data_IF_482834129020
#
_entry.id   IF_482834129020
#
_cell.length_a   1.000
_cell.length_b   1.000
_cell.length_c   1.000
_cell.angle_alpha   90.00
_cell.angle_beta   90.00
_cell.angle_gamma   90.00
#
_symmetry.space_group_name_H-M   'P 1'
#
loop_
_entity.id
_entity.type
_entity.pdbx_description
1 polymer ?
#
# COMPACT_ATOMS: atom_id res chain seq x y z
N UNK A 1 -33.33 18.24 22.91
CA UNK A 1 -32.52 19.52 22.48
C UNK A 1 -30.83 18.75 22.75
N UNK A 2 -30.09 18.21 21.49
CA UNK A 2 -29.09 17.50 21.47
C UNK A 2 -28.29 18.37 20.17
N UNK A 3 -27.70 19.20 20.42
CA UNK A 3 -26.91 20.20 19.75
C UNK A 3 -25.08 20.38 20.12
N UNK A 4 -24.62 19.56 20.88
CA UNK A 4 -23.12 19.78 21.12
C UNK A 4 -21.88 19.58 20.74
N UNK A 5 -21.84 18.41 20.29
CA UNK A 5 -20.81 17.89 19.86
C UNK A 5 -20.58 18.12 18.04
N UNK A 6 -21.78 18.03 17.45
CA UNK A 6 -21.75 18.40 16.04
C UNK A 6 -21.02 19.80 15.92
N UNK A 7 -21.85 20.93 16.71
CA UNK A 7 -21.21 21.73 16.14
C UNK A 7 -19.46 22.19 16.67
N UNK A 8 -19.04 21.84 17.41
CA UNK A 8 -17.22 21.51 17.82
C UNK A 8 -16.64 21.11 16.69
N UNK A 9 -17.51 20.10 15.98
CA UNK A 9 -16.59 19.30 15.09
C UNK A 9 -16.72 20.38 13.82
N UNK A 10 -18.43 21.00 13.49
CA UNK A 10 -18.22 21.88 12.49
C UNK A 10 -17.60 23.18 12.95
N UNK A 11 -16.95 23.99 13.74
CA UNK A 11 -16.13 24.74 14.38
C UNK A 11 -15.01 24.39 13.89
N UNK A 12 -14.54 23.31 14.44
CA UNK A 12 -13.02 22.83 14.07
C UNK A 12 -12.44 22.59 12.33
N UNK A 13 -13.54 22.21 11.70
CA UNK A 13 -13.69 22.33 10.56
C UNK A 13 -13.44 23.29 9.79
N UNK A 14 -14.40 24.62 9.94
CA UNK A 14 -14.17 26.14 9.84
C UNK A 14 -12.99 26.19 9.88
N UNK A 15 -12.82 26.16 10.88
CA UNK A 15 -11.06 26.79 11.58
C UNK A 15 -10.01 26.22 10.64
N UNK A 16 -10.07 25.28 10.23
CA UNK A 16 -9.21 23.71 9.15
C UNK A 16 -9.12 24.34 8.10
N UNK A 17 -10.27 24.77 7.44
CA UNK A 17 -10.79 25.54 5.90
C UNK A 17 -9.55 26.48 6.05
N UNK A 18 -9.89 27.56 7.32
CA UNK A 18 -9.65 28.96 7.09
C UNK A 18 -8.07 29.09 7.56
N UNK A 19 -7.58 28.07 7.82
CA UNK A 19 -6.24 28.32 8.12
C UNK A 19 -5.12 26.97 7.82
N UNK A 20 -5.84 26.40 7.08
CA UNK A 20 -4.57 25.27 6.50
C UNK A 20 -5.36 25.29 4.64
N UNK A 21 -4.51 25.30 4.04
CA UNK A 21 -4.95 25.49 2.36
C UNK A 21 -4.84 23.89 1.80
N UNK A 22 -3.80 23.37 2.23
CA UNK A 22 -3.16 21.81 1.94
C UNK A 22 -3.92 20.58 1.97
N UNK A 23 -5.21 21.06 2.50
CA UNK A 23 -6.26 19.29 2.92
C UNK A 23 -7.44 20.01 1.61
N UNK A 24 -7.75 18.93 0.99
CA UNK A 24 -8.77 19.28 0.06
C UNK A 24 -9.96 17.89 0.21
N UNK A 25 -10.20 17.05 0.84
CA UNK A 25 -10.73 16.05 1.45
C UNK A 25 -10.68 15.76 2.73
N UNK A 26 -12.19 15.23 3.47
CA UNK A 26 -12.06 14.80 4.75
C UNK A 26 -13.10 13.29 4.77
N UNK A 27 -12.07 12.43 5.58
CA UNK A 27 -12.94 11.10 5.21
C UNK A 27 -13.36 10.87 6.95
N UNK A 28 -15.02 10.33 6.95
CA UNK A 28 -15.42 10.28 8.04
C UNK A 28 -15.78 8.88 8.41
N UNK A 29 -15.34 8.23 9.33
CA UNK A 29 -15.72 7.20 10.07
C UNK A 29 -17.17 6.86 11.52
N UNK A 30 -18.00 6.90 11.17
CA UNK A 30 -18.84 6.65 12.14
C UNK A 30 -19.15 4.48 12.37
N UNK A 31 -19.71 5.08 13.45
CA UNK A 31 -20.64 3.46 14.02
C UNK A 31 -21.90 3.72 14.13
N UNK A 32 -22.71 3.03 13.33
CA UNK A 32 -24.16 2.95 13.60
C UNK A 32 -25.26 3.63 14.53
N UNK A 33 -24.38 2.87 15.59
CA UNK A 33 -24.90 3.25 17.18
C UNK A 33 -24.36 4.87 17.28
N UNK A 34 -23.63 5.42 16.48
CA UNK A 34 -22.92 6.37 16.76
C UNK A 34 -22.28 6.47 17.94
N UNK A 35 -21.80 5.94 18.41
CA UNK A 35 -20.77 5.94 19.70
C UNK A 35 -19.34 5.02 20.07
N UNK A 36 -18.87 5.89 20.41
CA UNK A 36 -17.39 5.82 20.45
C UNK A 36 -17.40 6.56 21.71
N UNK A 37 -16.68 5.68 22.88
CA UNK A 37 -16.61 6.37 24.29
C UNK A 37 -15.02 7.24 23.99
N UNK A 38 -14.90 7.67 24.59
CA UNK A 38 -13.26 8.98 24.93
C UNK A 38 -12.45 7.67 24.75
N UNK A 39 -12.46 6.78 25.30
CA UNK A 39 -10.86 5.35 25.92
C UNK A 39 -11.09 5.10 24.12
N UNK A 40 -11.92 5.04 23.49
CA UNK A 40 -11.88 4.07 22.69
C UNK A 40 -11.35 5.23 20.98
N UNK A 41 -12.05 6.67 21.36
CA UNK A 41 -11.31 7.35 20.25
C UNK A 41 -9.80 8.17 20.42
N UNK A 42 -9.56 8.09 22.04
CA UNK A 42 -8.11 8.44 22.15
C UNK A 42 -7.45 6.82 21.78
N UNK A 43 -7.86 5.88 21.70
CA UNK A 43 -7.10 4.93 21.40
C UNK A 43 -6.74 4.50 20.12
N UNK A 44 -7.95 4.91 18.94
CA UNK A 44 -7.66 4.88 17.87
C UNK A 44 -7.06 6.30 17.36
N UNK A 45 -7.09 7.40 17.44
CA UNK A 45 -6.20 8.55 17.30
C UNK A 45 -4.87 7.91 17.71
N UNK A 46 -4.47 7.44 18.71
CA UNK A 46 -3.14 6.77 19.35
C UNK A 46 -2.57 5.72 17.72
N UNK A 47 -3.02 4.98 17.29
CA UNK A 47 -3.28 4.03 16.52
C UNK A 47 -2.84 4.58 15.20
N UNK A 48 -3.96 5.55 14.87
CA UNK A 48 -3.34 6.43 13.63
C UNK A 48 -2.07 7.00 13.64
N UNK A 49 -2.22 8.03 14.65
CA UNK A 49 -0.47 8.27 14.72
C UNK A 49 0.64 7.87 14.53
N UNK A 50 0.73 6.52 15.67
CA UNK A 50 1.62 5.13 15.00
C UNK A 50 2.02 4.81 13.94
N UNK A 51 0.50 4.96 13.10
CA UNK A 51 0.74 4.43 11.95
C UNK A 51 1.55 5.25 11.19
N UNK A 52 0.95 6.76 10.62
CA UNK A 52 1.57 7.46 9.66
C UNK A 52 3.04 8.02 10.31
N UNK A 53 3.37 7.79 11.63
CA UNK A 53 4.53 7.73 11.83
C UNK A 53 5.74 7.02 11.09
N UNK A 54 5.08 6.35 10.91
CA UNK A 54 6.18 5.08 9.75
C UNK A 54 5.47 5.20 8.72
N UNK A 55 5.34 6.73 7.76
CA UNK A 55 5.42 6.63 6.81
C UNK A 55 5.91 7.93 6.53
N UNK A 56 6.76 8.58 4.93
CA UNK A 56 7.32 10.00 5.17
C UNK A 56 6.19 11.27 5.21
N UNK A 57 5.01 11.31 5.12
CA UNK A 57 3.82 11.62 5.27
C UNK A 57 4.37 12.51 6.25
N UNK A 58 4.13 14.13 6.03
CA UNK A 58 4.49 15.31 6.70
C UNK A 58 2.63 15.01 8.20
N UNK A 59 3.34 14.67 9.29
CA UNK A 59 2.17 14.75 10.10
C UNK A 59 2.11 16.54 11.23
N UNK A 60 0.74 16.72 10.81
CA UNK A 60 0.43 18.11 11.21
C UNK A 60 -0.60 17.70 12.36
N UNK A 61 0.33 16.94 13.73
CA UNK A 61 -0.66 17.20 14.93
C UNK A 61 0.15 17.62 16.05
N UNK A 62 0.13 18.64 16.85
CA UNK A 62 0.64 19.02 18.20
C UNK A 62 0.68 18.25 19.53
N UNK A 63 -0.38 17.09 19.11
CA UNK A 63 -0.12 16.42 20.18
C UNK A 63 0.38 14.45 20.32
N UNK A 64 0.50 14.28 21.02
CA UNK A 64 1.15 12.93 20.64
C UNK A 64 -0.14 11.82 20.77
N UNK A 65 -1.23 12.17 21.04
CA UNK A 65 -2.13 11.16 21.38
C UNK A 65 -2.48 11.15 22.89
N UNK A 66 -3.76 11.23 23.09
CA UNK A 66 -4.44 11.15 24.50
C UNK A 66 -3.90 10.01 24.92
N UNK A 67 -3.48 9.55 26.41
CA UNK A 67 -3.41 8.08 27.08
C UNK A 67 -4.95 8.11 27.77
N UNK A 68 -5.65 7.26 27.41
CA UNK A 68 -7.07 7.31 28.57
C UNK A 68 -6.29 5.47 28.63
N UNK A 69 -7.05 4.97 29.56
CA UNK A 69 -6.79 3.55 30.08
C UNK A 69 -8.50 2.96 29.68
N UNK A 70 -7.91 2.05 28.90
CA UNK A 70 -8.80 1.40 27.64
C UNK A 70 -9.18 -0.09 28.08
N UNK A 71 -10.49 -0.65 28.65
CA UNK A 71 -10.96 -1.51 29.28
C UNK A 71 -10.48 -2.73 27.89
N UNK A 72 -10.22 -4.00 27.98
CA UNK A 72 -10.19 -5.04 27.18
C UNK A 72 -11.19 -5.31 26.01
N UNK A 73 -12.64 -4.94 26.52
CA UNK A 73 -13.45 -5.52 26.16
C UNK A 73 -14.14 -3.95 24.81
N UNK A 74 -13.64 -3.11 25.15
CA UNK A 74 -14.02 -1.74 24.61
C UNK A 74 -12.83 -1.29 23.61
N UNK A 75 -11.42 -2.08 23.96
CA UNK A 75 -10.40 -1.97 22.82
C UNK A 75 -10.83 -3.00 22.00
N UNK A 76 -11.24 -4.42 22.23
CA UNK A 76 -11.70 -4.98 20.57
C UNK A 76 -12.97 -4.56 19.85
N UNK A 77 -13.60 -3.36 20.67
CA UNK A 77 -14.53 -3.07 19.63
C UNK A 77 -14.03 -1.83 18.78
N UNK A 78 -12.44 -1.37 19.34
CA UNK A 78 -11.96 -0.40 18.74
C UNK A 78 -11.53 -0.88 17.71
N UNK A 79 -10.95 -1.61 18.02
CA UNK A 79 -9.91 -2.71 16.96
C UNK A 79 -11.04 -3.10 15.57
N UNK A 80 -12.10 -3.93 16.37
CA UNK A 80 -13.63 -3.45 14.85
C UNK A 80 -13.57 -2.69 14.10
N UNK A 81 -13.98 -1.40 14.48
CA UNK A 81 -13.90 -0.29 13.90
C UNK A 81 -12.86 0.22 12.57
N UNK A 82 -11.75 0.12 13.70
CA UNK A 82 -10.45 -0.10 13.34
C UNK A 82 -10.67 -1.09 11.74
N UNK A 83 -10.39 -2.19 11.80
CA UNK A 83 -10.58 -3.13 10.62
C UNK A 83 -11.41 -2.97 9.61
N UNK A 84 -12.54 -2.80 9.71
CA UNK A 84 -13.42 -2.25 9.07
C UNK A 84 -13.36 -1.07 8.60
N UNK A 85 -12.90 0.21 8.93
CA UNK A 85 -12.43 1.10 8.51
C UNK A 85 -11.49 1.00 7.46
N UNK A 86 -10.24 0.37 7.62
CA UNK A 86 -9.45 0.00 6.91
C UNK A 86 -9.59 -0.69 5.43
N UNK A 87 -10.53 -1.81 5.72
CA UNK A 87 -10.99 -2.56 4.85
C UNK A 87 -12.50 -2.02 3.97
N UNK A 88 -13.31 -1.01 4.56
CA UNK A 88 -13.55 0.04 3.67
C UNK A 88 -12.75 1.08 2.61
N UNK A 89 -11.94 1.38 3.24
CA UNK A 89 -11.08 2.01 2.87
C UNK A 89 -10.09 1.62 1.93
N UNK A 90 -9.59 -0.07 1.96
CA UNK A 90 -8.85 -0.70 1.01
C UNK A 90 -9.77 -1.12 0.04
N UNK A 91 -10.71 -1.52 0.60
CA UNK A 91 -11.72 -2.72 -0.76
C UNK A 91 -12.82 -1.66 -1.18
N UNK A 92 -13.13 -1.15 -0.61
CA UNK A 92 -14.48 -0.04 -0.41
C UNK A 92 -14.21 1.23 -1.51
N UNK A 93 -13.50 2.25 -0.67
CA UNK A 93 -13.66 2.71 -1.01
C UNK A 93 -11.83 3.52 -2.61
N UNK A 94 -10.83 2.34 -2.33
CA UNK A 94 -9.80 2.44 -2.42
C UNK A 94 -8.79 3.16 -2.44
N UNK A 95 -8.98 3.83 -1.01
CA UNK A 95 -7.91 5.15 -0.66
C UNK A 95 -7.19 4.84 0.38
N UNK A 96 -5.59 4.52 -0.16
CA UNK A 96 -4.35 4.30 1.02
C UNK A 96 -4.32 5.51 1.73
N UNK A 97 -4.61 5.86 2.45
CA UNK A 97 -4.32 7.10 3.45
C UNK A 97 -2.83 6.97 3.87
N UNK A 98 -2.17 6.09 3.83
CA UNK A 98 -0.64 5.95 4.18
C UNK A 98 0.46 5.94 3.04
N UNK A 99 -0.12 6.16 1.79
CA UNK A 99 0.42 6.60 0.39
C UNK A 99 0.67 7.87 0.22
N UNK A 100 1.86 8.52 0.68
CA UNK A 100 2.22 9.80 -0.02
C UNK A 100 1.38 9.79 -0.95
N UNK A 101 1.14 10.62 -1.94
CA UNK A 101 0.71 11.25 -3.15
C UNK A 101 2.20 11.41 -3.79
N UNK A 102 2.66 10.15 -3.76
CA UNK A 102 4.13 10.40 -4.90
C UNK A 102 3.60 10.91 -6.33
N UNK A 103 3.47 12.65 -6.38
CA UNK A 103 3.33 13.28 -7.73
C UNK A 103 4.87 12.74 -8.30
N UNK A 104 4.94 11.91 -9.35
CA UNK A 104 6.07 11.19 -10.21
C UNK A 104 7.61 11.60 -8.97
N UNK A 105 7.61 11.81 -7.83
CA UNK A 105 8.74 12.44 -7.39
C UNK A 105 10.17 11.53 -8.32
N UNK A 106 10.90 12.59 -9.43
CA UNK A 106 11.82 11.28 -9.38
C UNK A 106 12.58 11.04 -8.21
N UNK A 107 12.99 10.28 -7.87
CA UNK A 107 13.62 9.48 -6.77
C UNK A 107 15.19 9.79 -7.20
N UNK A 108 15.36 10.85 -6.40
CA UNK A 108 16.63 11.06 -6.70
C UNK A 108 17.75 10.37 -5.38
N UNK A 109 17.26 8.73 -4.81
CA UNK A 109 18.17 8.34 -4.54
C UNK A 109 19.52 7.89 -5.08
N UNK A 110 20.62 8.34 -4.94
CA UNK A 110 21.93 8.06 -5.09
C UNK A 110 22.47 6.76 -4.76
N UNK A 111 21.73 6.02 -4.07
CA UNK A 111 21.85 4.61 -4.14
C UNK A 111 21.14 3.77 -4.75
N UNK A 112 22.53 3.10 -6.03
CA UNK A 112 21.78 2.23 -7.14
C UNK A 112 21.24 0.87 -6.88
N UNK A 113 20.13 1.09 -6.58
CA UNK A 113 19.14 0.02 -6.74
C UNK A 113 19.00 -0.82 -7.61
N UNK A 114 19.15 -2.18 -8.00
CA UNK A 114 18.97 -3.18 -8.74
C UNK A 114 18.50 -4.50 -8.46
N UNK A 115 18.30 -5.42 -9.49
CA UNK A 115 18.64 -6.63 -10.11
C UNK A 115 19.68 -7.32 -9.99
N UNK A 116 20.55 -8.35 -9.65
CA UNK A 116 22.13 -8.89 -10.49
C UNK A 116 21.57 -10.48 -10.50
N UNK A 117 21.23 -10.56 -12.12
CA UNK A 117 21.47 -12.15 -12.42
C UNK A 117 22.25 -12.44 -13.76
N UNK A 118 22.96 -13.53 -13.25
CA UNK A 118 24.07 -13.80 -14.38
C UNK A 118 25.42 -12.36 -14.85
N UNK A 119 25.75 -11.95 -13.90
CA UNK A 119 26.20 -10.90 -14.12
C UNK A 119 25.61 -9.75 -14.69
N UNK A 120 24.36 -9.72 -15.12
CA UNK A 120 23.67 -8.22 -15.69
C UNK A 120 23.05 -7.54 -14.48
N UNK A 121 23.20 -6.53 -14.47
CA UNK A 121 22.51 -5.29 -13.72
C UNK A 121 21.28 -5.29 -13.81
N UNK A 122 20.26 -5.31 -13.75
CA UNK A 122 18.85 -5.07 -13.81
C UNK A 122 18.56 -3.67 -12.99
N UNK A 123 17.96 -2.55 -13.50
CA UNK A 123 17.83 -1.23 -13.03
C UNK A 123 16.89 -0.55 -13.24
N UNK A 124 15.65 0.06 -12.68
CA UNK A 124 14.86 0.97 -12.95
C UNK A 124 14.85 2.21 -11.90
N UNK A 125 13.59 3.05 -12.46
CA UNK A 125 13.87 4.35 -11.17
C UNK A 125 13.36 4.00 -9.88
N UNK A 126 12.50 2.64 -9.50
CA UNK A 126 12.01 2.32 -8.65
C UNK A 126 12.69 0.79 -8.49
N UNK A 127 11.63 0.47 -7.16
CA UNK A 127 11.70 -1.00 -6.79
C UNK A 127 10.37 -1.94 -7.75
N UNK A 128 9.34 -0.93 -8.21
CA UNK A 128 8.28 -1.02 -8.39
C UNK A 128 8.81 -1.37 -10.49
N UNK A 129 9.74 -0.59 -10.53
CA UNK A 129 10.14 -0.82 -12.34
C UNK A 129 11.37 -1.52 -12.10
N UNK A 130 12.12 -2.11 -10.85
CA UNK A 130 13.11 -3.16 -11.33
C UNK A 130 12.57 -4.47 -11.44
N UNK A 131 11.42 -4.50 -10.54
CA UNK A 131 10.57 -5.75 -10.95
C UNK A 131 9.93 -6.16 -12.39
N UNK A 132 9.65 -4.99 -12.87
CA UNK A 132 9.41 -4.52 -14.47
C UNK A 132 10.41 -5.33 -15.33
N UNK A 133 11.21 -4.44 -14.96
CA UNK A 133 12.82 -4.52 -15.93
C UNK A 133 13.36 -5.90 -15.73
N UNK A 134 13.34 -6.36 -15.01
CA UNK A 134 13.78 -8.24 -14.47
C UNK A 134 12.99 -8.86 -15.35
N UNK A 135 11.72 -8.86 -15.23
CA UNK A 135 10.82 -9.87 -16.29
C UNK A 135 10.99 -9.49 -17.78
N UNK A 136 10.77 -8.17 -17.94
CA UNK A 136 10.99 -7.91 -19.27
C UNK A 136 12.49 -8.40 -19.71
N UNK A 137 13.82 -8.52 -18.87
CA UNK A 137 14.65 -8.84 -19.71
C UNK A 137 14.91 -10.32 -19.82
N UNK A 138 14.14 -11.19 -18.35
CA UNK A 138 13.80 -12.36 -18.93
C UNK A 138 13.13 -13.03 -19.93
N UNK A 139 12.25 -12.47 -20.61
CA UNK A 139 11.43 -12.68 -21.73
C UNK A 139 11.97 -12.26 -22.81
N UNK A 140 13.17 -11.10 -23.09
CA UNK A 140 13.49 -11.30 -24.57
C UNK A 140 15.12 -12.13 -23.97
N UNK A 141 15.40 -12.85 -23.56
CA UNK A 141 16.90 -13.80 -23.29
C UNK A 141 16.12 -15.50 -23.76
N UNK A 142 16.02 -16.06 -24.51
CA UNK A 142 15.87 -17.37 -24.99
C UNK A 142 16.17 -18.32 -23.98
N UNK A 143 17.28 -18.22 -23.21
CA UNK A 143 17.37 -19.00 -21.72
C UNK A 143 16.33 -18.72 -20.71
N UNK A 144 15.91 -17.45 -20.78
CA UNK A 144 14.80 -17.55 -19.32
C UNK A 144 13.87 -17.44 -20.11
N UNK A 145 13.29 -17.05 -21.24
CA UNK A 145 11.81 -16.91 -21.70
C UNK A 145 10.89 -17.99 -21.06
N UNK A 146 11.41 -19.81 -21.41
CA UNK A 146 10.66 -20.71 -21.06
C UNK A 146 10.47 -20.54 -19.56
N UNK A 147 11.22 -20.24 -18.91
CA UNK A 147 10.61 -20.30 -17.18
C UNK A 147 9.95 -19.21 -16.85
N UNK A 148 9.76 -18.05 -17.41
CA UNK A 148 8.85 -17.41 -16.90
C UNK A 148 7.31 -17.80 -17.74
N UNK A 149 7.22 -18.65 -18.81
CA UNK A 149 6.40 -18.69 -19.24
C UNK A 149 5.91 -19.93 -18.49
N UNK A 150 6.43 -20.55 -17.83
CA UNK A 150 6.20 -22.39 -17.22
C UNK A 150 5.80 -21.29 -15.48
N UNK A 151 6.51 -20.59 -14.98
CA UNK A 151 6.05 -20.24 -13.93
C UNK A 151 4.71 -18.99 -13.75
N UNK A 152 4.01 -18.59 -15.22
CA UNK A 152 3.13 -18.30 -15.52
C UNK A 152 1.71 -19.33 -14.99
N UNK A 153 0.77 -18.42 -14.27
CA UNK A 153 -0.34 -18.44 -13.89
C UNK A 153 -1.65 -18.87 -15.02
N UNK A 154 -1.77 -20.04 -15.25
CA UNK A 154 -3.22 -19.98 -16.39
C UNK A 154 -4.22 -19.27 -15.93
N UNK A 155 -4.56 -17.93 -15.60
CA UNK A 155 -5.08 -17.22 -15.00
C UNK A 155 -4.43 -15.88 -14.68
N UNK A 156 -5.12 -15.17 -13.54
CA UNK A 156 -4.75 -14.22 -12.70
C UNK A 156 -3.50 -14.44 -11.90
N UNK A 157 -2.96 -13.10 -12.28
CA UNK A 157 -1.25 -13.41 -11.37
C UNK A 157 -2.11 -12.97 -9.42
N UNK A 158 -1.17 -13.80 -8.71
CA UNK A 158 -1.27 -13.40 -6.80
C UNK A 158 0.11 -12.62 -6.98
N UNK A 159 -0.30 -11.94 -5.30
CA UNK A 159 0.95 -11.39 -4.96
C UNK A 159 2.55 -12.22 -4.77
N UNK A 160 1.81 -13.99 -4.69
CA UNK A 160 2.58 -14.69 -4.27
C UNK A 160 3.44 -15.01 -5.73
N UNK A 161 2.20 -15.63 -6.74
CA UNK A 161 2.75 -15.73 -8.41
C UNK A 161 2.59 -14.58 -9.46
N UNK A 162 3.47 -14.03 -8.84
CA UNK A 162 3.24 -12.42 -9.80
C UNK A 162 3.22 -12.23 -11.24
N UNK A 163 3.41 -13.71 -11.75
CA UNK A 163 2.74 -13.71 -13.09
C UNK A 163 2.10 -14.19 -13.63
N UNK A 164 0.51 -13.91 -14.65
CA UNK A 164 -0.18 -14.42 -14.89
C UNK A 164 -0.74 -14.30 -16.11
N UNK A 165 -1.32 -15.00 -16.67
CA UNK A 165 -2.11 -14.97 -18.39
C UNK A 165 -2.93 -13.81 -18.71
N UNK A 166 -3.90 -13.85 -17.53
CA UNK A 166 -4.50 -12.96 -17.34
C UNK A 166 -4.27 -11.08 -16.76
N UNK A 167 -5.04 -10.54 -16.89
CA UNK A 167 -5.18 -9.34 -15.98
C UNK A 167 -5.71 -9.24 -14.85
N UNK A 168 -5.00 -9.27 -13.69
CA UNK A 168 -5.78 -8.65 -12.52
C UNK A 168 -6.44 -7.44 -12.05
N UNK A 169 -7.92 -7.58 -12.39
CA UNK A 169 -8.48 -6.54 -12.02
C UNK A 169 -9.10 -6.06 -10.96
N UNK A 170 -9.31 -4.61 -10.31
CA UNK A 170 -9.96 -4.10 -8.89
C UNK A 170 -11.23 -4.34 -9.36
N UNK A 171 -11.91 -4.50 -8.44
CA UNK A 171 -13.75 -4.18 -8.52
C UNK A 171 -14.13 -3.20 -9.21
N UNK A 172 -13.67 -1.76 -9.32
CA UNK A 172 -13.58 -0.79 -10.18
C UNK A 172 -13.34 -0.86 -11.86
N UNK A 173 -12.74 -1.97 -12.43
CA UNK A 173 -11.95 -2.16 -13.85
C UNK A 173 -10.79 -1.72 -13.62
N UNK A 174 -10.36 -1.25 -12.86
CA UNK A 174 -8.78 -0.19 -12.79
C UNK A 174 -7.78 -1.79 -12.82
N UNK A 175 -6.65 -1.75 -13.50
CA UNK A 175 -5.80 -2.69 -13.69
C UNK A 175 -4.76 -2.84 -12.28
N UNK A 176 -5.18 -4.42 -11.75
CA UNK A 176 -3.74 -4.78 -10.90
C UNK A 176 -2.05 -5.02 -11.28
N UNK A 177 -2.60 -5.10 -12.44
CA UNK A 177 -1.68 -5.33 -13.53
C UNK A 177 -0.81 -4.44 -14.68
N UNK A 178 0.63 -4.73 -14.69
CA UNK A 178 1.02 -4.08 -15.84
C UNK A 178 1.25 -5.82 -16.60
N UNK A 179 0.91 -5.14 -18.22
CA UNK A 179 1.07 -6.22 -19.05
C UNK A 179 2.59 -6.03 -19.77
N UNK A 180 3.49 -7.25 -19.30
CA UNK A 180 4.48 -7.19 -20.12
C UNK A 180 4.50 -7.62 -21.32
N UNK A 181 3.98 -8.90 -21.59
CA UNK A 181 3.79 -8.95 -23.73
C UNK A 181 2.28 -9.37 -23.28
N UNK A 182 2.10 -10.07 -24.50
CA UNK A 182 0.78 -10.79 -25.13
C UNK A 182 0.09 -12.30 -23.92
N UNK A 183 -0.46 -12.16 -23.82
CA UNK A 183 -0.79 -12.87 -22.11
C UNK A 183 -0.05 -13.15 -21.64
N UNK A 184 0.91 -12.49 -21.01
CA UNK A 184 1.51 -12.23 -19.36
C UNK A 184 1.62 -10.77 -18.69
N UNK A 185 0.91 -11.05 -17.63
CA UNK A 185 0.54 -10.15 -16.73
C UNK A 185 1.37 -10.11 -15.32
N UNK A 186 1.97 -9.20 -15.23
CA UNK A 186 2.42 -8.68 -13.79
C UNK A 186 2.19 -8.06 -12.70
N UNK A 187 1.85 -8.47 -11.68
CA UNK A 187 1.26 -8.30 -10.48
C UNK A 187 1.64 -7.00 -10.06
N UNK A 188 1.35 -5.83 -10.22
CA UNK A 188 2.12 -4.53 -9.52
C UNK A 188 1.79 -4.01 -8.19
N UNK A 189 1.09 -4.30 -7.95
CA UNK A 189 0.50 -3.68 -6.14
C UNK A 189 0.83 -4.33 -5.25
N UNK A 190 1.91 -4.38 -4.77
CA UNK A 190 3.02 -4.94 -3.88
C UNK A 190 3.81 -4.09 -2.86
N UNK A 191 3.86 -4.42 -1.87
CA UNK A 191 4.96 -3.54 -0.94
C UNK A 191 6.35 -4.06 -1.72
N UNK A 192 7.51 -3.32 -1.52
CA UNK A 192 8.90 -3.57 -1.67
C UNK A 192 9.71 -4.83 -1.19
N UNK A 193 8.89 -5.48 0.31
CA UNK A 193 8.85 -6.68 0.71
C UNK A 193 8.05 -7.16 0.51
N UNK A 194 7.32 -7.42 -0.37
CA UNK A 194 6.18 -9.16 -1.09
C UNK A 194 7.00 -8.53 -2.24
N UNK A 195 7.25 -7.28 -3.02
CA UNK A 195 7.67 -7.96 -4.11
C UNK A 195 9.23 -8.11 -4.68
N UNK A 196 10.05 -8.19 -3.45
CA UNK A 196 11.62 -9.11 -2.85
C UNK A 196 11.21 -11.00 -2.84
N UNK A 197 10.19 -10.87 -2.33
CA UNK A 197 9.67 -12.09 -2.01
C UNK A 197 9.06 -12.86 -3.30
N UNK A 198 8.24 -12.03 -4.01
CA UNK A 198 7.64 -12.37 -5.57
C UNK A 198 8.05 -12.54 -6.35
N UNK A 199 10.01 -11.97 -6.15
CA UNK A 199 11.23 -12.28 -7.57
C UNK A 199 11.41 -13.44 -6.73
N UNK A 200 12.40 -13.36 -5.61
CA UNK A 200 12.78 -14.84 -5.07
C UNK A 200 11.98 -15.85 -5.11
N UNK A 201 10.76 -16.23 -4.98
CA UNK A 201 9.53 -17.08 -5.07
C UNK A 201 10.41 -17.59 -6.40
N UNK A 202 10.20 -16.76 -7.54
CA UNK A 202 10.11 -17.38 -9.13
C UNK A 202 11.66 -17.58 -9.10
N UNK A 203 12.78 -16.89 -8.23
CA UNK A 203 14.13 -17.26 -8.81
C UNK A 203 14.25 -18.96 -8.14
N UNK A 204 13.56 -19.19 -7.03
CA UNK A 204 14.01 -20.52 -6.27
C UNK A 204 13.25 -21.57 -7.19
N UNK A 205 11.75 -20.96 -7.07
CA UNK A 205 11.25 -22.64 -8.27
C UNK A 205 11.56 -22.54 -9.93
N UNK A 206 12.35 -21.66 -9.90
CA UNK A 206 13.21 -21.84 -11.48
C UNK A 206 14.77 -22.21 -11.61
N UNK A 207 15.35 -22.01 -10.10
CA UNK A 207 16.78 -22.26 -9.97
C UNK A 207 17.74 -21.35 -10.28
N UNK A 208 16.88 -19.94 -10.62
CA UNK A 208 18.01 -18.38 -10.72
C UNK A 208 18.37 -18.76 -9.53
N UNK A 209 19.45 -17.98 -9.69
CA UNK A 209 20.56 -17.05 -8.50
C UNK A 209 20.10 -15.88 -8.71
N UNK A 210 19.38 -15.27 -7.69
CA UNK A 210 19.26 -13.86 -7.99
C UNK A 210 19.81 -12.73 -6.62
N UNK A 211 20.19 -11.73 -6.58
CA UNK A 211 20.87 -11.07 -5.51
C UNK A 211 20.25 -9.77 -5.98
N UNK A 212 19.31 -9.33 -4.73
CA UNK A 212 19.25 -7.80 -4.53
C UNK A 212 20.21 -7.07 -4.07
N UNK A 213 20.11 -5.92 -4.47
CA UNK A 213 20.68 -4.47 -4.57
C UNK A 213 19.88 -3.97 -3.70
N UNK A 214 18.92 -4.28 -2.88
CA UNK A 214 17.62 -3.27 -2.39
C UNK A 214 17.84 -2.50 -0.90
N UNK A 215 18.63 -1.80 -0.40
CA UNK A 215 18.70 -1.13 0.85
C UNK A 215 17.51 -1.35 1.22
#
# INVERSE_FOLDING_TARGET
MSGKPAEKIYDRLITHNDNKDWWSKIIFFGREDGHLDKSQTDYLEKKLIEAFQKTDLTLDNATSGNTSFIEKTSKIKADNVWNIAQEILDEVAHINIFESYVAEEEDNQTAQIYIELDKHKISGKSYRDNQKNFFLFLLKQPKYRSLVEDFCLNGKPTPTYCIGSEPSLRPNGMKYTTQLEENIHLYSHLSTKERHRAIQNFADATGLKVVFHWD
#
